data_IF_206832286479
#
_entry.id   IF_206832286479
#
_cell.length_a   1.000
_cell.length_b   1.000
_cell.length_c   1.000
_cell.angle_alpha   90.00
_cell.angle_beta   90.00
_cell.angle_gamma   90.00
#
_symmetry.space_group_name_H-M   'P 1'
#
loop_
_entity.id
_entity.type
_entity.pdbx_description
1 polymer ?
#
# COMPACT_ATOMS: atom_id res chain seq x y z
N UNK A 1 9.04 -12.34 -12.43
CA UNK A 1 7.97 -12.44 -10.95
C UNK A 1 7.77 -11.41 -9.92
N UNK A 2 6.75 -10.95 -10.30
CA UNK A 2 6.06 -9.96 -8.77
C UNK A 2 6.25 -10.67 -7.63
N UNK A 3 6.91 -10.01 -6.60
CA UNK A 3 7.09 -10.55 -5.17
C UNK A 3 5.67 -10.05 -4.60
N UNK A 4 4.78 -11.36 -4.37
CA UNK A 4 3.22 -10.95 -3.95
C UNK A 4 3.36 -10.97 -2.15
N UNK A 5 3.01 -9.72 -2.17
CA UNK A 5 2.64 -9.05 -0.70
C UNK A 5 2.37 -9.66 0.17
N UNK A 6 2.13 -9.91 1.59
CA UNK A 6 1.90 -10.89 2.28
C UNK A 6 1.46 -10.29 3.44
N UNK A 7 0.45 -10.57 4.26
CA UNK A 7 0.14 -10.66 5.58
C UNK A 7 1.49 -10.44 6.42
N UNK A 8 1.41 -10.03 7.63
CA UNK A 8 3.03 -9.51 8.40
C UNK A 8 3.67 -9.11 7.31
N UNK A 9 3.91 -8.86 6.42
CA UNK A 9 5.26 -8.72 5.47
C UNK A 9 5.65 -7.14 5.64
N UNK A 10 6.74 -6.27 6.19
CA UNK A 10 7.32 -5.01 6.71
C UNK A 10 7.76 -4.69 5.77
N UNK A 11 7.66 -3.46 5.11
CA UNK A 11 7.89 -2.54 4.20
C UNK A 11 8.47 -1.09 4.35
N UNK A 12 8.73 -0.15 3.67
CA UNK A 12 9.24 0.76 3.50
C UNK A 12 8.72 1.77 2.60
N UNK A 13 8.21 2.72 2.67
CA UNK A 13 7.56 3.68 1.65
C UNK A 13 7.82 4.70 1.54
N UNK A 14 7.93 5.79 0.25
CA UNK A 14 8.06 7.32 0.32
C UNK A 14 7.14 7.34 -0.54
N UNK A 15 6.18 8.94 -0.55
CA UNK A 15 5.70 9.33 -1.31
C UNK A 15 6.32 10.06 -2.60
N UNK A 16 6.21 9.81 -3.75
CA UNK A 16 6.93 10.73 -4.86
C UNK A 16 6.32 12.07 -5.15
N UNK A 17 7.60 12.59 -4.09
CA UNK A 17 7.02 13.92 -4.53
C UNK A 17 8.50 15.19 -5.05
N UNK A 18 8.68 16.03 -5.61
CA UNK A 18 9.39 17.58 -5.63
C UNK A 18 9.99 17.51 -4.38
N UNK A 19 9.35 17.18 -3.57
CA UNK A 19 10.13 17.25 -2.11
C UNK A 19 10.69 16.05 -1.16
N UNK A 20 11.31 15.66 -0.93
CA UNK A 20 11.43 14.00 -0.36
C UNK A 20 11.10 14.11 0.73
N UNK A 21 9.79 13.40 0.90
CA UNK A 21 9.21 12.92 2.40
C UNK A 21 10.16 12.34 3.14
N UNK A 22 10.07 11.81 4.38
CA UNK A 22 10.40 11.29 5.45
C UNK A 22 10.18 9.59 4.72
N UNK A 23 11.14 8.90 4.88
CA UNK A 23 10.68 7.67 4.73
C UNK A 23 10.45 6.57 5.92
N UNK A 24 9.02 6.17 5.45
CA UNK A 24 8.20 5.24 6.64
C UNK A 24 7.87 4.06 6.37
N UNK A 25 7.43 3.45 7.45
CA UNK A 25 7.82 1.99 7.50
C UNK A 25 5.98 1.80 7.85
N UNK A 26 6.09 0.53 7.45
CA UNK A 26 4.40 -0.46 7.38
C UNK A 26 4.83 -1.81 7.61
N UNK A 27 3.75 -2.44 8.16
CA UNK A 27 3.41 -3.56 8.07
C UNK A 27 2.03 -4.47 7.73
N UNK A 28 2.19 -4.95 6.78
CA UNK A 28 0.79 -5.27 6.01
C UNK A 28 0.05 -6.44 6.89
N UNK A 29 -1.08 -5.75 7.19
CA UNK A 29 -2.13 -6.51 7.90
C UNK A 29 -3.11 -7.34 6.85
N UNK A 30 -3.43 -6.53 6.07
CA UNK A 30 -4.44 -7.36 4.70
C UNK A 30 -3.83 -7.11 3.39
N UNK A 31 -4.55 -7.76 2.79
CA UNK A 31 -4.64 -7.90 1.05
C UNK A 31 -6.34 -8.26 0.76
N UNK A 32 -6.86 -6.73 -0.36
CA UNK A 32 -8.51 -6.67 -0.03
C UNK A 32 -8.09 -6.91 -1.66
N UNK A 33 -9.31 -7.78 -2.17
CA UNK A 33 -9.87 -7.18 -3.93
C UNK A 33 -10.60 -6.10 -3.84
N UNK A 34 -10.56 -5.16 -4.88
CA UNK A 34 -12.01 -4.20 -5.13
C UNK A 34 -12.92 -4.49 -4.88
N UNK A 35 -13.58 -5.65 -4.71
CA UNK A 35 -15.19 -6.18 -3.73
C UNK A 35 -14.98 -6.09 -2.64
N UNK A 36 -14.14 -6.30 -2.11
CA UNK A 36 -14.05 -6.32 -0.80
C UNK A 36 -13.75 -4.91 -0.08
N UNK A 37 -13.03 -3.95 -1.05
CA UNK A 37 -13.35 -2.87 -0.82
C UNK A 37 -15.10 -1.86 -1.33
N UNK A 38 -15.31 -2.83 -1.13
CA UNK A 38 -17.18 -2.56 -1.94
C UNK A 38 -17.26 -1.58 -2.91
N UNK A 39 -16.23 -1.61 -3.92
CA UNK A 39 -16.05 -0.77 -5.14
C UNK A 39 -16.46 -1.75 -5.81
N UNK A 40 -17.36 -0.80 -7.40
CA UNK A 40 -18.15 -1.51 -8.18
C UNK A 40 -16.79 -1.73 -9.67
N UNK A 41 -17.13 -2.95 -10.48
CA UNK A 41 -16.25 -3.65 -11.43
C UNK A 41 -15.49 -3.08 -12.44
N UNK A 42 -16.13 -1.34 -12.36
CA UNK A 42 -15.25 -0.68 -13.29
C UNK A 42 -13.63 0.04 -12.23
N UNK A 43 -13.51 -0.67 -11.31
CA UNK A 43 -12.50 -0.54 -10.46
C UNK A 43 -11.26 -1.42 -10.88
N UNK A 44 -11.79 -3.06 -11.91
CA UNK A 44 -10.86 -3.70 -12.25
C UNK A 44 -9.91 -2.96 -13.18
N UNK A 45 -10.71 -2.32 -13.67
CA UNK A 45 -9.46 -1.50 -15.39
C UNK A 45 -8.72 -0.36 -14.95
N UNK A 46 -8.19 -0.84 -13.25
CA UNK A 46 -7.35 0.33 -12.51
C UNK A 46 -6.35 0.13 -11.43
N UNK A 47 -7.24 -0.83 -10.87
CA UNK A 47 -6.47 -1.38 -9.60
C UNK A 47 -7.01 -2.82 -9.52
N UNK A 48 -5.54 -3.57 -9.46
CA UNK A 48 -5.51 -4.96 -9.06
C UNK A 48 -6.22 -5.38 -7.82
N UNK A 49 -5.61 -4.94 -6.86
CA UNK A 49 -5.70 -4.87 -5.51
C UNK A 49 -5.13 -3.46 -4.34
N UNK A 50 -5.42 -4.12 -3.41
CA UNK A 50 -5.63 -3.04 -2.17
C UNK A 50 -4.70 -3.67 -0.91
N UNK A 51 -3.70 -2.90 -0.21
CA UNK A 51 -2.98 -3.35 0.58
C UNK A 51 -3.52 -2.66 1.81
N UNK A 52 -4.00 -3.12 2.81
CA UNK A 52 -4.13 -2.67 4.24
C UNK A 52 -2.75 -2.92 5.16
N UNK A 53 -2.09 -2.20 5.67
CA UNK A 53 -0.89 -2.14 6.61
C UNK A 53 -1.24 -0.73 8.25
N UNK A 54 -0.24 -1.73 8.74
CA UNK A 54 0.10 -0.43 10.23
C UNK A 54 1.16 0.26 9.82
N UNK A 55 0.94 1.56 10.18
CA UNK A 55 2.57 2.36 10.36
C UNK A 55 3.00 2.41 11.53
N UNK A 56 4.87 1.93 11.17
CA UNK A 56 5.40 1.85 12.36
C UNK A 56 6.54 3.30 12.56
N UNK A 57 6.69 3.40 13.64
CA UNK A 57 6.57 2.32 14.75
C UNK A 57 5.09 2.57 15.32
N UNK A 58 4.72 1.39 15.85
CA UNK A 58 3.06 1.38 16.38
C UNK A 58 3.14 2.70 17.71
N UNK A 59 2.25 3.64 17.17
CA UNK A 59 1.89 4.70 18.30
C UNK A 59 0.80 3.93 19.86
N UNK A 60 0.64 4.32 20.22
CA UNK A 60 -1.17 4.45 21.26
C UNK A 60 -2.12 4.39 20.34
N UNK A 61 -2.11 5.03 19.17
CA UNK A 61 -3.10 4.92 18.41
C UNK A 61 -2.95 4.21 16.81
N UNK A 62 -2.71 3.12 16.55
CA UNK A 62 -2.14 2.39 15.25
C UNK A 62 -2.71 3.00 13.95
N UNK A 63 -1.71 4.17 13.09
CA UNK A 63 -2.37 4.78 11.80
C UNK A 63 -2.60 3.45 11.43
N UNK A 64 -4.21 3.25 10.47
CA UNK A 64 -4.05 2.38 9.39
C UNK A 64 -4.13 2.92 7.89
N UNK A 65 -3.05 2.61 7.12
CA UNK A 65 -3.17 2.92 5.99
C UNK A 65 -3.18 1.98 4.64
N UNK A 66 -4.19 2.53 3.65
CA UNK A 66 -4.49 1.80 2.51
C UNK A 66 -4.11 2.16 1.52
N UNK A 67 -2.81 1.10 0.65
CA UNK A 67 -2.13 1.14 -0.38
C UNK A 67 -3.29 0.65 -2.12
N UNK A 68 -3.16 1.36 -2.82
CA UNK A 68 -3.94 0.82 -4.15
C UNK A 68 -2.89 0.05 -5.01
N UNK A 69 -2.73 -0.89 -5.37
CA UNK A 69 -1.84 -1.40 -6.43
C UNK A 69 -2.49 -1.41 -7.93
N UNK A 70 -2.01 -0.68 -8.61
CA UNK A 70 -2.41 -0.40 -9.67
C UNK A 70 -2.07 -1.51 -10.89
N UNK A 71 -2.81 -1.66 -12.11
CA UNK A 71 -2.69 -2.30 -12.82
C UNK A 71 -1.63 -2.42 -13.96
N UNK A 72 -1.04 -0.93 -14.16
CA UNK A 72 0.03 -0.64 -14.58
C UNK A 72 1.38 -0.99 -13.58
N UNK A 73 1.13 -1.74 -12.50
CA UNK A 73 2.04 -1.88 -11.74
C UNK A 73 3.12 -1.07 -10.76
N UNK A 74 2.13 0.23 -10.83
CA UNK A 74 2.95 0.97 -9.38
C UNK A 74 1.80 0.79 -8.30
N UNK A 75 2.11 1.33 -7.23
CA UNK A 75 1.62 1.28 -6.43
C UNK A 75 1.32 2.97 -5.98
N UNK A 76 -0.14 3.05 -5.21
CA UNK A 76 -0.52 4.32 -5.03
C UNK A 76 -0.91 4.54 -3.29
N UNK A 77 -0.74 5.94 -2.75
CA UNK A 77 -1.02 6.34 -1.34
C UNK A 77 -1.74 7.59 -1.36
N UNK A 78 -3.11 7.26 -1.08
CA UNK A 78 -4.03 8.66 -0.92
C UNK A 78 -3.72 8.99 -2.35
N UNK A 79 -4.32 8.23 -3.45
CA UNK A 79 -4.17 8.57 -4.94
C UNK A 79 -2.14 9.25 -4.70
N UNK A 80 -1.62 8.84 -4.35
CA UNK A 80 -0.04 9.81 -5.40
C UNK A 80 0.83 8.81 -5.18
N UNK A 81 1.46 8.21 -6.29
CA UNK A 81 2.22 7.08 -6.22
C UNK A 81 3.64 7.06 -5.29
N UNK A 82 3.82 5.78 -5.02
CA UNK A 82 4.98 5.68 -3.47
C UNK A 82 6.07 4.67 -3.95
N UNK A 83 6.63 4.57 -3.42
CA UNK A 83 8.10 3.66 -3.76
C UNK A 83 7.66 2.57 -2.71
N UNK A 84 7.95 1.68 -2.71
CA UNK A 84 8.35 0.39 -2.06
C UNK A 84 9.34 -0.51 -1.72
N UNK A 85 10.03 -0.93 -0.55
CA UNK A 85 10.86 -1.33 -0.30
C UNK A 85 10.72 -2.69 0.69
N UNK A 86 10.29 -3.75 -0.08
CA UNK A 86 10.26 -4.77 1.05
C UNK A 86 11.24 -5.01 2.27
N UNK A 87 10.72 -5.59 3.39
CA UNK A 87 12.36 -5.18 4.40
C UNK A 87 12.33 -7.01 4.52
N UNK A 88 13.83 -7.67 4.74
CA UNK A 88 14.03 -8.73 5.07
C UNK A 88 13.26 -9.29 6.34
#
# INVERSE_FOLDING_TARGET
MQSEIKVGQRFKFNILSDNPSQERQAVVTRVLSNSEEGLGPEVDFYFAYWVEAYELPETEAPTTLVFERGIDGNVYFNGRQVTITLLK
#
